data_IF_366280505014
#
_entry.id   IF_366280505014
#
_cell.length_a   1.000
_cell.length_b   1.000
_cell.length_c   1.000
_cell.angle_alpha   90.00
_cell.angle_beta   90.00
_cell.angle_gamma   90.00
#
_symmetry.space_group_name_H-M   'P 1'
#
loop_
_entity.id
_entity.type
_entity.pdbx_description
1 polymer ?
#
# COMPACT_ATOMS: atom_id res chain seq x y z
N UNK A 1 -7.92 2.58 -5.48
CA UNK A 1 -8.22 1.08 -5.47
C UNK A 1 -7.54 0.27 -5.80
N UNK A 2 -7.50 -0.89 -5.25
CA UNK A 2 -6.67 -1.89 -5.77
C UNK A 2 -6.64 -3.11 -4.41
N UNK A 3 -6.30 -4.16 -5.68
CA UNK A 3 -5.98 -5.76 -4.31
C UNK A 3 -4.86 -5.33 -3.70
N UNK A 4 -3.96 -4.65 -3.95
CA UNK A 4 -2.55 -4.53 -3.27
C UNK A 4 -2.38 -3.86 -2.29
N UNK A 5 -2.08 -4.66 -0.69
CA UNK A 5 -1.66 -4.05 0.52
C UNK A 5 -0.65 -2.91 0.42
N UNK A 6 0.15 -3.37 -0.28
CA UNK A 6 1.47 -2.23 -0.30
C UNK A 6 0.95 -0.76 -0.28
N UNK A 7 0.36 -0.79 -1.03
CA UNK A 7 -0.35 0.96 -1.03
C UNK A 7 -0.71 1.50 0.47
N UNK A 8 -1.21 0.34 0.85
CA UNK A 8 -1.68 0.59 2.29
C UNK A 8 -0.36 2.00 2.70
N UNK A 9 0.29 2.06 2.54
CA UNK A 9 1.53 2.61 3.07
C UNK A 9 1.50 4.40 2.37
N UNK A 10 0.09 4.58 1.10
CA UNK A 10 0.15 6.18 0.61
C UNK A 10 -1.29 6.41 1.40
N UNK A 11 -1.66 6.08 2.59
CA UNK A 11 -3.00 6.53 3.30
C UNK A 11 -2.55 7.61 4.07
N UNK A 12 -3.15 8.28 3.55
CA UNK A 12 -3.34 10.16 4.44
C UNK A 12 -4.46 10.99 4.58
N UNK A 13 -4.48 10.19 6.38
CA UNK A 13 -6.25 11.53 6.65
C UNK A 13 -5.83 12.27 6.12
N UNK A 14 -4.86 13.46 6.27
CA UNK A 14 -5.10 14.97 6.32
C UNK A 14 -5.39 15.00 5.12
N UNK A 15 -5.12 14.39 3.75
CA UNK A 15 -5.69 14.55 2.41
C UNK A 15 -6.74 13.56 1.84
N UNK A 16 -7.08 13.20 2.87
CA UNK A 16 -8.02 12.29 2.52
C UNK A 16 -8.00 11.04 1.30
N UNK A 17 -6.62 10.92 1.82
CA UNK A 17 -6.35 9.65 0.76
C UNK A 17 -6.43 8.25 1.18
N UNK A 18 -7.44 7.45 1.18
CA UNK A 18 -8.26 6.24 1.08
C UNK A 18 -7.58 5.19 0.44
N UNK A 19 -7.90 3.83 0.70
CA UNK A 19 -7.16 2.96 0.00
C UNK A 19 -8.55 2.04 -0.35
N UNK A 20 -9.59 2.05 -1.58
CA UNK A 20 -10.71 0.88 -1.09
C UNK A 20 -9.86 -0.58 -1.59
N UNK A 21 -9.63 -1.52 -0.69
CA UNK A 21 -9.31 -2.53 -0.76
C UNK A 21 -10.10 -4.08 -1.13
N UNK A 22 -9.84 -4.49 -2.49
CA UNK A 22 -11.05 -5.46 -2.62
C UNK A 22 -10.44 -6.97 -2.56
N UNK A 23 -9.95 -7.00 -1.83
CA UNK A 23 -9.52 -8.32 -1.08
C UNK A 23 -11.25 -9.28 -1.07
N UNK A 24 -12.16 -9.02 -0.39
CA UNK A 24 -13.37 -9.39 -0.96
C UNK A 24 -14.04 -9.10 -1.72
N UNK A 25 -13.70 -8.78 -2.69
CA UNK A 25 -14.21 -8.46 -3.89
C UNK A 25 -14.99 -7.11 -4.09
N UNK A 26 -15.45 -6.05 -5.00
CA UNK A 26 -15.77 -4.92 -4.87
C UNK A 26 -17.09 -4.48 -4.10
N UNK A 27 -18.18 -5.36 -3.87
CA UNK A 27 -19.36 -5.20 -3.33
C UNK A 27 -18.80 -5.39 -2.06
N UNK A 28 -17.72 -5.99 -1.48
CA UNK A 28 -16.99 -5.76 0.05
C UNK A 28 -15.97 -5.72 0.03
N UNK A 29 -15.54 -4.51 -0.25
CA UNK A 29 -13.98 -3.95 -0.13
C UNK A 29 -14.40 -2.79 1.35
N UNK A 30 -13.32 -3.46 2.02
CA UNK A 30 -12.59 -2.78 2.93
C UNK A 30 -11.99 -1.08 2.49
N UNK A 31 -12.59 0.05 3.07
CA UNK A 31 -12.08 1.42 2.97
C UNK A 31 -11.00 1.18 3.96
N UNK A 32 -9.63 1.68 3.70
CA UNK A 32 -8.64 1.36 4.26
C UNK A 32 -7.92 2.82 4.71
N UNK A 33 -8.17 3.28 6.12
CA UNK A 33 -7.46 4.57 6.89
C UNK A 33 -6.56 4.32 7.41
N UNK A 34 -5.71 5.16 7.80
CA UNK A 34 -4.97 5.00 9.33
C UNK A 34 -5.29 4.24 10.71
N UNK A 35 -6.58 4.87 11.18
CA UNK A 35 -7.65 3.56 11.85
C UNK A 35 -7.57 2.58 11.50
N UNK A 36 -7.95 2.21 10.23
CA UNK A 36 -8.31 0.78 10.07
C UNK A 36 -6.90 -0.02 9.89
N UNK A 37 -5.41 0.58 9.40
CA UNK A 37 -4.72 0.43 9.86
C UNK A 37 -4.09 -0.86 11.21
N UNK A 38 -3.66 0.85 11.73
CA UNK A 38 -3.76 0.87 13.45
C UNK A 38 -5.15 -0.77 13.83
N UNK A 39 -6.05 -0.79 13.30
CA UNK A 39 -6.52 -2.08 14.30
C UNK A 39 -6.33 -3.51 13.91
N UNK A 40 -6.40 -3.26 12.46
CA UNK A 40 -5.82 -4.69 11.48
C UNK A 40 -4.37 -5.02 12.15
N UNK A 41 -3.34 -4.08 12.64
CA UNK A 41 -2.30 -4.46 12.33
C UNK A 41 -1.86 -4.21 14.21
N UNK A 42 -2.34 -3.96 14.39
CA UNK A 42 -1.54 -3.21 15.90
C UNK A 42 -0.43 -2.10 15.84
N UNK A 43 -0.14 -1.09 14.83
CA UNK A 43 0.70 -0.30 14.59
C UNK A 43 0.51 1.05 14.28
N UNK A 44 1.39 2.63 14.78
CA UNK A 44 0.47 3.04 14.17
C UNK A 44 0.28 3.60 12.68
N UNK A 45 -0.59 3.99 12.15
CA UNK A 45 -1.45 3.67 11.12
C UNK A 45 -0.36 4.23 9.81
N UNK A 46 0.40 5.18 10.14
CA UNK A 46 1.46 6.13 9.52
C UNK A 46 2.61 4.79 9.12
N UNK A 47 2.92 3.74 9.73
CA UNK A 47 3.87 2.98 10.10
C UNK A 47 3.85 1.81 9.14
N UNK A 48 3.05 1.60 8.24
CA UNK A 48 2.76 0.88 7.24
C UNK A 48 4.14 -0.07 6.26
N UNK A 49 4.31 0.89 6.26
CA UNK A 49 5.91 0.90 5.08
C UNK A 49 6.80 0.12 5.83
N UNK A 50 7.06 0.74 6.98
CA UNK A 50 8.49 -0.30 8.24
C UNK A 50 7.80 -1.60 8.81
N UNK A 51 6.83 -1.57 8.92
CA UNK A 51 6.22 -3.16 9.08
C UNK A 51 6.54 -3.91 7.81
N UNK A 52 5.70 -3.07 6.95
CA UNK A 52 6.32 -4.29 5.52
C UNK A 52 7.44 -4.53 5.27
N UNK A 53 8.60 -3.78 5.63
CA UNK A 53 10.04 -3.91 4.57
C UNK A 53 10.52 -4.95 5.98
N UNK A 54 9.97 -4.93 7.53
CA UNK A 54 10.93 -6.16 8.23
C UNK A 54 9.78 -7.21 8.09
N UNK A 55 8.71 -7.33 8.25
CA UNK A 55 8.43 -8.62 8.07
C UNK A 55 7.83 -9.63 6.84
N UNK A 56 8.61 -8.56 5.55
CA UNK A 56 8.61 -9.15 4.53
C UNK A 56 7.49 -9.17 3.78
N UNK A 57 7.19 -9.41 2.33
CA UNK A 57 6.07 -10.01 1.46
C UNK A 57 6.66 -11.46 0.69
N UNK A 58 5.70 -12.06 0.68
CA UNK A 58 6.00 -13.46 -0.02
C UNK A 58 5.61 -13.07 -1.53
N UNK A 59 4.45 -12.82 -1.72
CA UNK A 59 4.11 -11.98 -3.27
C UNK A 59 4.74 -11.24 -3.73
N UNK A 60 5.70 -10.70 -3.02
CA UNK A 60 6.55 -9.61 -3.87
C UNK A 60 8.25 -10.61 -3.85
N UNK A 61 8.68 -11.88 -3.50
CA UNK A 61 9.88 -12.28 -3.19
C UNK A 61 10.50 -10.96 -2.12
N UNK A 62 9.58 -10.70 -1.46
CA UNK A 62 10.93 -9.88 0.05
C UNK A 62 10.50 -10.40 1.21
N UNK A 63 12.35 -11.03 1.26
CA UNK A 63 12.24 -11.73 2.52
C UNK A 63 11.69 -11.32 3.82
N UNK A 64 12.37 -9.88 4.16
CA UNK A 64 11.51 -9.16 5.04
C UNK A 64 12.93 -9.41 5.86
N UNK A 65 13.24 -8.89 7.52
CA UNK A 65 14.23 -9.24 7.95
C UNK A 65 13.85 -11.02 8.68
N UNK A 66 15.20 -11.46 8.68
CA UNK A 66 15.06 -13.16 8.72
C UNK A 66 14.76 -13.35 10.57
N UNK A 67 13.86 -14.18 10.71
CA UNK A 67 13.51 -14.25 12.13
C UNK A 67 12.55 -13.06 13.33
N UNK A 68 12.43 -12.15 12.25
CA UNK A 68 10.86 -11.25 12.34
C UNK A 68 9.84 -11.15 11.93
N UNK A 69 8.69 -11.98 12.41
CA UNK A 69 7.68 -11.83 11.71
C UNK A 69 6.51 -10.78 12.20
N UNK A 70 5.91 -10.99 11.87
CA UNK A 70 4.45 -9.90 11.72
C UNK A 70 4.14 -9.28 13.19
N UNK A 71 4.15 -9.84 14.58
CA UNK A 71 4.00 -9.72 16.00
C UNK A 71 5.86 -9.17 16.30
N UNK A 72 6.77 -9.05 15.87
CA UNK A 72 7.98 -8.58 15.43
C UNK A 72 8.24 -7.52 15.16
N UNK A 73 7.66 -7.18 13.67
CA UNK A 73 7.46 -6.06 13.00
C UNK A 73 6.88 -4.96 13.97
N UNK A 74 5.39 -5.23 14.18
CA UNK A 74 4.45 -4.61 14.66
C UNK A 74 5.31 -3.85 16.06
N UNK A 75 5.94 -4.65 17.11
CA UNK A 75 6.45 -3.81 18.02
C UNK A 75 7.12 -2.96 17.69
N UNK A 76 8.18 -3.26 16.67
CA UNK A 76 9.22 -2.09 16.05
C UNK A 76 8.12 -1.02 15.83
N UNK A 77 7.32 -1.55 14.82
CA UNK A 77 6.60 -0.35 14.28
C UNK A 77 5.98 0.88 14.94
N UNK A 78 5.68 0.14 16.32
CA UNK A 78 5.16 0.87 17.59
C UNK A 78 6.05 2.00 18.24
N UNK A 79 7.25 1.65 18.23
CA UNK A 79 8.41 2.51 18.75
C UNK A 79 9.13 3.50 17.82
N UNK A 80 9.21 3.05 16.32
CA UNK A 80 10.29 3.20 15.10
C UNK A 80 9.64 3.60 14.07
N UNK A 81 9.70 4.86 13.75
CA UNK A 81 8.94 5.50 12.61
C UNK A 81 9.85 5.40 11.43
N UNK A 82 10.67 4.85 11.17
CA UNK A 82 11.81 4.40 9.42
C UNK A 82 12.68 3.04 9.70
N UNK A 83 13.47 2.66 8.77
CA UNK A 83 13.86 1.77 8.74
C UNK A 83 15.46 2.36 9.14
N UNK A 84 15.72 3.73 8.54
CA UNK A 84 17.23 4.41 9.59
C UNK A 84 17.12 4.22 10.93
N UNK A 85 15.70 4.59 11.52
CA UNK A 85 16.28 4.94 12.96
C UNK A 85 16.38 3.24 13.90
N UNK A 86 15.09 2.57 13.25
CA UNK A 86 15.65 1.05 14.02
C UNK A 86 16.88 0.44 13.43
N UNK A 87 17.70 0.99 12.32
CA UNK A 87 18.97 1.03 12.09
C UNK A 87 19.84 1.72 13.29
N UNK A 88 19.68 2.59 13.45
CA UNK A 88 20.41 3.48 14.66
C UNK A 88 20.25 3.24 16.12
N UNK A 89 18.85 2.50 15.99
CA UNK A 89 18.83 1.88 17.69
C UNK A 89 19.31 0.85 17.73
N UNK A 90 19.72 -0.10 16.37
CA UNK A 90 20.08 -0.98 16.85
C UNK A 90 21.77 -1.25 16.92
N UNK A 91 22.24 0.04 16.91
CA UNK A 91 23.90 0.03 16.80
C UNK A 91 24.21 0.68 18.15
N UNK A 92 23.03 1.77 18.56
CA UNK A 92 22.82 2.58 19.71
C UNK A 92 23.04 1.83 21.09
N UNK A 93 22.03 0.24 20.82
CA UNK A 93 21.24 -0.58 21.73
C UNK A 93 20.38 0.45 22.37
N UNK A 94 19.55 0.71 21.92
CA UNK A 94 18.11 1.61 22.66
C UNK A 94 17.55 0.88 23.10
N UNK A 95 17.04 0.89 24.38
CA UNK A 95 16.13 -0.10 25.33
C UNK A 95 14.86 -0.34 24.22
N UNK A 96 14.24 0.41 23.87
CA UNK A 96 12.99 0.42 22.91
C UNK A 96 12.80 -1.08 22.33
N UNK A 97 14.35 -1.15 21.73
CA UNK A 97 14.25 -2.93 20.52
C UNK A 97 14.97 -3.70 21.32
N UNK A 98 14.29 -4.72 21.53
CA UNK A 98 14.41 -5.97 22.46
C UNK A 98 15.78 -6.87 21.88
N UNK A 99 16.69 -7.20 22.41
CA UNK A 99 18.24 -7.69 22.38
C UNK A 99 17.89 -9.26 21.34
N UNK A 100 16.84 -9.87 21.34
CA UNK A 100 16.45 -10.51 19.77
C UNK A 100 16.49 -9.65 18.58
N UNK A 101 15.84 -8.65 18.20
CA UNK A 101 15.27 -8.23 17.42
C UNK A 101 16.59 -7.66 16.96
N UNK A 102 17.68 -6.62 17.77
CA UNK A 102 18.52 -5.96 17.22
C UNK A 102 19.72 -6.60 16.92
N UNK A 103 19.73 -7.97 17.07
CA UNK A 103 20.68 -9.22 16.83
C UNK A 103 20.38 -9.53 14.86
N UNK A 104 19.17 -9.47 15.21
CA UNK A 104 18.87 -10.02 13.83
C UNK A 104 18.93 -8.74 12.98
N UNK A 105 18.46 -7.73 12.93
CA UNK A 105 18.81 -6.54 12.38
C UNK A 105 20.33 -5.82 11.71
N UNK A 106 21.07 -6.31 12.85
CA UNK A 106 22.51 -5.84 12.54
C UNK A 106 22.92 -7.28 11.96
N UNK A 107 22.49 -8.59 12.06
CA UNK A 107 22.30 -9.96 10.93
C UNK A 107 22.12 -9.81 9.39
N UNK A 108 21.41 -9.04 9.30
CA UNK A 108 20.48 -8.59 7.97
C UNK A 108 20.77 -7.00 7.47
N UNK A 109 21.86 -6.90 8.09
CA UNK A 109 21.81 -5.34 8.11
C UNK A 109 21.88 -4.40 6.11
N UNK A 110 22.53 -5.84 5.41
CA UNK A 110 22.19 -5.69 4.04
C UNK A 110 21.22 -5.24 3.34
N UNK A 111 20.38 -5.80 3.94
CA UNK A 111 18.99 -5.76 3.23
C UNK A 111 18.12 -4.57 4.15
N UNK A 112 18.09 -4.32 5.45
CA UNK A 112 17.67 -3.40 6.06
C UNK A 112 17.92 -2.15 5.27
N UNK A 113 19.57 -1.44 4.67
CA UNK A 113 19.54 -0.49 4.15
C UNK A 113 19.17 -0.05 3.13
N UNK A 114 18.76 -1.40 2.33
CA UNK A 114 17.88 -1.29 0.91
C UNK A 114 16.74 -1.55 0.97
N UNK A 115 15.62 -1.71 2.15
CA UNK A 115 14.79 -2.35 2.27
C UNK A 115 13.69 -0.70 1.85
N UNK A 116 13.76 0.36 2.47
CA UNK A 116 13.27 1.47 1.86
C UNK A 116 12.91 1.52 0.26
N UNK A 117 14.29 1.66 -0.36
CA UNK A 117 14.07 1.33 -1.95
C UNK A 117 13.21 0.33 -2.29
N UNK A 118 13.58 -0.13 -1.85
CA UNK A 118 12.67 -1.59 -2.66
C UNK A 118 10.96 -1.69 -2.41
N UNK A 119 10.74 -1.48 -0.84
CA UNK A 119 9.18 -1.51 -0.54
C UNK A 119 8.55 -0.03 -0.85
N UNK A 120 9.31 0.89 -0.98
CA UNK A 120 8.43 2.41 -0.84
C UNK A 120 7.66 2.73 -2.27
N UNK A 121 6.96 3.27 -2.17
CA UNK A 121 5.76 3.71 -3.23
C UNK A 121 7.11 4.61 -4.16
N UNK A 122 7.26 4.92 -5.17
CA UNK A 122 7.88 6.33 -5.53
C UNK A 122 6.62 7.20 -5.37
N UNK A 123 7.09 8.41 -5.06
CA UNK A 123 6.16 9.39 -4.85
C UNK A 123 6.43 10.48 -5.70
N UNK A 124 7.39 10.72 -6.75
CA UNK A 124 7.70 11.98 -7.21
C UNK A 124 7.88 11.49 -8.92
N UNK A 125 7.41 10.76 -9.67
CA UNK A 125 7.66 10.49 -10.71
C UNK A 125 6.61 11.65 -12.04
N UNK A 126 6.81 11.93 -12.48
CA UNK A 126 6.97 12.90 -13.62
C UNK A 126 5.83 12.19 -14.59
N UNK A 127 4.73 12.61 -13.96
CA UNK A 127 3.68 12.28 -14.99
C UNK A 127 2.96 13.24 -16.03
N UNK A 128 2.34 12.64 -17.07
CA UNK A 128 1.95 13.82 -18.34
C UNK A 128 1.25 14.54 -17.82
N UNK A 129 1.03 15.72 -17.43
CA UNK A 129 -0.75 16.50 -17.07
C UNK A 129 -1.49 16.03 -17.82
N UNK A 130 -2.79 15.13 -17.39
CA UNK A 130 -3.84 14.96 -17.65
C UNK A 130 -5.16 15.31 -16.96
N UNK A 131 -6.30 15.83 -18.22
CA UNK A 131 -7.34 16.56 -17.46
C UNK A 131 -8.18 14.89 -16.74
N UNK A 132 -8.31 14.84 -15.54
CA UNK A 132 -8.52 13.21 -14.85
C UNK A 132 -9.94 14.33 -14.44
N UNK A 133 -10.91 14.46 -14.70
CA UNK A 133 -12.41 15.20 -14.27
C UNK A 133 -12.56 13.83 -15.13
N UNK A 134 -14.02 13.42 -14.94
CA UNK A 134 -15.04 12.85 -15.21
C UNK A 134 -15.65 13.67 -16.56
N UNK A 135 -15.42 13.32 -17.73
CA UNK A 135 -16.39 14.27 -19.01
C UNK A 135 -17.93 13.76 -18.83
N UNK A 136 -18.58 14.70 -19.16
CA UNK A 136 -19.95 14.98 -19.60
C UNK A 136 -20.67 13.93 -20.48
N UNK A 137 -19.58 13.24 -21.73
CA UNK A 137 -19.96 12.20 -22.16
C UNK A 137 -18.99 11.90 -23.07
N UNK A 138 -19.42 10.27 -23.63
CA UNK A 138 -18.01 10.18 -25.23
C UNK A 138 -17.93 11.40 -26.00
N UNK A 139 -16.71 11.03 -26.48
CA UNK A 139 -16.86 12.07 -28.01
C UNK A 139 -17.40 11.72 -29.11
N UNK A 140 -17.54 9.95 -29.19
CA UNK A 140 -18.26 9.50 -30.34
C UNK A 140 -19.06 8.02 -29.86
N UNK A 141 -19.57 8.33 -29.70
CA UNK A 141 -21.17 7.34 -29.08
C UNK A 141 -20.93 6.11 -29.96
N UNK A 142 -21.13 6.48 -31.63
CA UNK A 142 -21.14 5.31 -32.42
C UNK A 142 -19.88 4.45 -32.30
N UNK A 143 -18.48 4.58 -32.02
CA UNK A 143 -17.49 3.99 -31.39
C UNK A 143 -17.55 3.27 -30.69
N UNK A 144 -18.24 3.48 -29.61
CA UNK A 144 -18.49 2.98 -28.12
C UNK A 144 -19.12 2.05 -28.76
N UNK A 145 -20.79 2.40 -29.42
CA UNK A 145 -21.60 1.26 -29.54
C UNK A 145 -21.18 -0.24 -30.33
N UNK A 146 -20.26 0.13 -31.56
CA UNK A 146 -19.69 -0.86 -32.35
C UNK A 146 -18.47 -1.19 -31.44
N UNK A 147 -18.25 -0.92 -30.36
CA UNK A 147 -17.30 -1.77 -29.25
C UNK A 147 -18.16 -2.52 -28.49
N UNK A 148 -19.30 -2.06 -28.16
CA UNK A 148 -20.34 -3.02 -27.35
C UNK A 148 -20.37 -4.22 -28.30
N UNK A 149 -20.92 -3.79 -29.43
CA UNK A 149 -21.43 -4.96 -30.18
C UNK A 149 -20.15 -5.86 -30.30
N UNK A 150 -18.64 -5.69 -30.91
CA UNK A 150 -17.80 -6.27 -31.29
C UNK A 150 -17.02 -6.90 -30.45
N UNK A 151 -17.27 -6.31 -29.16
CA UNK A 151 -16.49 -7.47 -27.81
C UNK A 151 -17.87 -7.89 -27.19
N UNK A 152 -19.01 -7.72 -27.27
CA UNK A 152 -19.69 -8.87 -26.93
C UNK A 152 -20.15 -8.05 -25.73
N UNK A 153 -19.80 -6.23 -25.24
CA UNK A 153 -19.79 -5.93 -23.85
C UNK A 153 -21.15 -6.06 -23.03
N UNK A 154 -22.72 -6.53 -23.58
CA UNK A 154 -23.43 -6.86 -22.82
C UNK A 154 -24.37 -5.67 -22.76
N UNK A 155 -24.80 -5.45 -21.25
CA UNK A 155 -25.03 -4.43 -21.09
C UNK A 155 -24.34 -3.25 -19.85
N UNK A 156 -23.20 -3.98 -19.91
CA UNK A 156 -21.66 -3.20 -19.33
C UNK A 156 -21.63 -1.80 -19.94
N UNK A 157 -21.60 -1.48 -21.08
CA UNK A 157 -21.89 -0.17 -21.49
C UNK A 157 -22.88 0.77 -20.82
N UNK A 158 -24.68 0.23 -21.16
CA UNK A 158 -24.85 0.70 -20.63
C UNK A 158 -25.73 1.41 -19.19
N UNK A 159 -25.31 0.18 -18.18
CA UNK A 159 -24.86 0.43 -16.70
C UNK A 159 -23.55 1.78 -16.64
N UNK A 160 -22.56 1.85 -17.64
CA UNK A 160 -21.75 2.55 -17.25
C UNK A 160 -22.58 3.89 -17.55
N UNK A 161 -22.87 3.93 -18.76
CA UNK A 161 -23.80 5.33 -18.90
C UNK A 161 -24.46 6.15 -18.02
N UNK A 162 -25.30 5.16 -17.53
CA UNK A 162 -26.58 4.93 -16.63
C UNK A 162 -25.82 5.87 -15.32
N UNK A 163 -24.63 5.51 -14.63
CA UNK A 163 -23.64 5.33 -13.58
C UNK A 163 -23.16 6.73 -13.77
N UNK A 164 -22.72 7.01 -15.11
CA UNK A 164 -22.31 8.72 -15.16
C UNK A 164 -23.04 9.38 -15.89
N UNK A 165 -24.30 9.47 -15.58
CA UNK A 165 -25.40 9.94 -16.38
C UNK A 165 -24.96 10.34 -17.99
N UNK A 166 -24.43 9.52 -18.84
CA UNK A 166 -24.37 10.09 -20.05
C UNK A 166 -25.44 9.46 -20.99
#
# INVERSE_FOLDING_TARGET
VTGDRDLFQLVDDERDAKVVYLAKGISAHDLVDRAWIEKKYSIPGDRYSLFAMIRGDASDGLPGIKGIGEKGAAKIAEHFSSMDEVIDAAHSEDARLHDTHRKRILADLDYAKIATELVSCARDIRLPQADLLIKEGPADKSAIDQMKSDLGLGSSVDRLFAALRW
#
